data_IF_851766395343
#
_entry.id   IF_851766395343
#
_cell.length_a   1.000
_cell.length_b   1.000
_cell.length_c   1.000
_cell.angle_alpha   90.00
_cell.angle_beta   90.00
_cell.angle_gamma   90.00
#
_symmetry.space_group_name_H-M   'P 1'
#
loop_
_entity.id
_entity.type
_entity.pdbx_description
1 polymer ?
#
# COMPACT_ATOMS: atom_id res chain seq x y z
N UNK A 1 156.39 29.02 16.15
CA UNK A 1 154.92 29.87 15.67
C UNK A 1 154.45 29.75 14.97
N UNK A 2 153.12 29.62 15.85
CA UNK A 2 151.93 29.52 15.88
C UNK A 2 150.73 29.57 14.47
N UNK A 3 149.88 28.35 14.39
CA UNK A 3 148.92 28.43 13.12
C UNK A 3 148.03 27.29 14.29
N UNK A 4 146.81 27.97 13.41
CA UNK A 4 145.69 28.06 14.27
C UNK A 4 144.51 27.31 13.65
N UNK A 5 143.64 26.81 14.81
CA UNK A 5 142.76 25.50 14.90
C UNK A 5 141.96 25.57 13.73
N UNK A 6 141.26 24.89 13.27
CA UNK A 6 139.90 24.73 12.47
C UNK A 6 138.57 23.96 13.70
N UNK A 7 137.20 25.08 13.58
CA UNK A 7 136.19 24.52 14.61
C UNK A 7 135.55 23.87 13.34
N UNK A 8 134.76 23.29 14.22
CA UNK A 8 133.50 22.28 13.80
C UNK A 8 132.30 22.99 13.11
N UNK A 9 131.79 22.87 11.98
CA UNK A 9 130.91 22.77 10.87
C UNK A 9 129.49 23.04 12.30
N UNK A 10 129.43 23.95 13.04
CA UNK A 10 127.79 23.80 13.30
C UNK A 10 126.17 23.59 12.31
N UNK A 11 125.39 22.24 12.69
CA UNK A 11 124.42 22.07 11.61
C UNK A 11 123.59 23.07 12.63
N UNK A 12 123.26 24.00 11.39
CA UNK A 12 122.30 25.12 11.19
C UNK A 12 120.43 24.75 11.45
N UNK A 13 119.77 25.45 12.40
CA UNK A 13 118.45 25.39 12.44
C UNK A 13 117.52 24.83 11.24
N UNK A 14 118.25 25.63 9.98
CA UNK A 14 117.26 25.09 9.00
C UNK A 14 117.20 23.83 8.33
N UNK A 15 118.42 23.16 8.94
CA UNK A 15 118.23 21.77 8.03
C UNK A 15 116.61 20.84 8.94
N UNK A 16 116.30 21.03 10.28
CA UNK A 16 115.07 20.69 10.95
C UNK A 16 113.99 21.58 10.62
N UNK A 17 113.82 22.61 10.23
CA UNK A 17 112.75 23.35 9.86
C UNK A 17 112.42 22.62 8.24
N UNK A 18 113.98 22.88 7.42
CA UNK A 18 112.94 21.83 6.18
C UNK A 18 112.50 20.83 6.68
N UNK A 19 113.09 19.90 7.16
CA UNK A 19 112.95 18.26 7.42
C UNK A 19 111.37 18.54 7.66
N UNK A 20 110.97 19.33 8.77
CA UNK A 20 109.83 19.55 9.43
C UNK A 20 108.59 20.20 8.26
N UNK A 21 108.92 20.95 7.13
CA UNK A 21 107.97 21.51 6.20
C UNK A 21 107.66 20.34 5.34
N UNK A 22 108.94 19.64 4.93
CA UNK A 22 108.71 18.23 4.08
C UNK A 22 107.88 16.97 4.69
N UNK A 23 108.06 17.11 5.61
CA UNK A 23 107.40 16.11 6.76
C UNK A 23 105.46 16.66 6.70
N UNK A 24 105.51 18.11 7.17
CA UNK A 24 103.89 18.27 6.83
C UNK A 24 103.44 18.35 5.61
N UNK A 25 104.49 19.08 4.32
CA UNK A 25 103.68 19.07 2.91
C UNK A 25 103.77 17.34 2.64
N UNK A 26 104.63 16.33 3.09
CA UNK A 26 104.40 14.76 2.20
C UNK A 26 102.78 14.63 3.22
N UNK A 27 102.64 15.13 4.65
CA UNK A 27 101.33 14.67 5.25
C UNK A 27 100.32 15.41 4.51
N UNK A 28 100.24 16.68 4.61
CA UNK A 28 99.03 17.24 3.66
C UNK A 28 99.31 16.56 2.36
N UNK A 29 99.61 16.16 1.68
CA UNK A 29 100.08 15.60 -0.01
C UNK A 29 99.19 14.51 0.31
N UNK A 30 99.26 13.37 1.04
CA UNK A 30 99.03 12.08 1.43
C UNK A 30 97.71 12.56 1.65
N UNK A 31 97.29 13.74 3.03
CA UNK A 31 95.78 13.55 3.60
C UNK A 31 94.87 13.80 2.37
N UNK A 32 95.48 15.16 1.18
CA UNK A 32 94.51 15.43 0.45
C UNK A 32 93.82 14.17 -0.76
N UNK A 33 95.31 13.17 -0.51
CA UNK A 33 95.68 12.56 -1.87
C UNK A 33 94.21 11.17 -1.25
N UNK A 34 94.50 10.76 -0.27
CA UNK A 34 93.52 10.38 0.60
C UNK A 34 91.95 10.57 0.74
N UNK A 35 92.01 12.08 0.74
CA UNK A 35 90.77 12.67 0.68
C UNK A 35 89.71 12.80 -0.69
N UNK A 36 91.11 13.00 -1.41
CA UNK A 36 90.57 13.12 -2.86
C UNK A 36 90.07 11.39 -3.76
N UNK A 37 90.92 10.43 -3.20
CA UNK A 37 90.08 9.28 -3.57
C UNK A 37 89.20 8.60 -3.08
N UNK A 38 88.94 8.78 -1.41
CA UNK A 38 87.88 8.37 -0.55
C UNK A 38 86.66 8.87 -0.48
N UNK A 39 86.95 10.19 -0.74
CA UNK A 39 86.20 11.24 -0.86
C UNK A 39 84.61 11.14 -2.03
N UNK A 40 85.34 10.80 -2.81
CA UNK A 40 84.20 10.48 -4.06
C UNK A 40 83.53 9.10 -4.36
N UNK A 41 84.30 8.39 -3.46
CA UNK A 41 83.47 6.82 -3.10
C UNK A 41 82.53 6.73 -1.89
N UNK A 42 82.98 7.66 -0.87
CA UNK A 42 81.97 7.77 -0.04
C UNK A 42 80.60 8.75 -0.28
N UNK A 43 80.89 9.36 -1.13
CA UNK A 43 80.11 10.18 -1.79
C UNK A 43 79.22 9.49 -2.87
N UNK A 44 80.09 8.87 -3.49
CA UNK A 44 79.11 7.75 -4.36
C UNK A 44 78.28 6.80 -3.41
N UNK A 45 78.79 5.88 -2.69
CA UNK A 45 77.81 5.02 -1.90
C UNK A 45 76.93 5.88 -0.80
N UNK A 46 76.98 7.33 -0.11
CA UNK A 46 75.89 8.01 -0.07
C UNK A 46 74.45 8.24 -0.86
N UNK A 47 75.33 8.80 -2.09
CA UNK A 47 74.01 9.00 -3.50
C UNK A 47 73.56 7.60 -3.73
N UNK A 48 74.33 6.97 -3.83
CA UNK A 48 73.52 5.43 -4.17
C UNK A 48 72.29 4.89 -3.02
N UNK A 49 72.82 5.00 -1.80
CA UNK A 49 72.17 4.55 -0.34
C UNK A 49 71.00 5.71 -0.42
N UNK A 50 71.14 6.62 -0.70
CA UNK A 50 70.24 8.00 -0.80
C UNK A 50 68.85 7.66 -2.04
N UNK A 51 69.55 7.59 -2.98
CA UNK A 51 68.46 6.99 -3.92
C UNK A 51 67.88 6.02 -4.29
N UNK A 52 68.40 5.07 -3.67
CA UNK A 52 67.84 3.61 -3.21
C UNK A 52 66.88 3.48 -2.52
N UNK A 53 66.84 4.33 -1.28
CA UNK A 53 65.87 5.00 -0.42
C UNK A 53 64.74 5.64 -1.19
N UNK A 54 65.12 6.77 -1.72
CA UNK A 54 64.17 7.55 -2.73
C UNK A 54 63.20 6.37 -3.53
N UNK A 55 63.75 5.54 -4.47
CA UNK A 55 63.08 4.36 -4.78
C UNK A 55 62.14 3.83 -4.27
N UNK A 56 62.73 3.46 -3.27
CA UNK A 56 62.14 2.43 -2.10
C UNK A 56 60.20 3.35 -1.48
N UNK A 57 60.40 4.73 -1.25
CA UNK A 57 59.68 5.11 -0.92
C UNK A 57 58.93 5.44 -1.93
N UNK A 58 58.98 5.76 -3.26
CA UNK A 58 58.48 6.37 -3.86
C UNK A 58 57.76 4.83 -4.89
N UNK A 59 57.86 4.04 -4.72
CA UNK A 59 57.69 2.60 -4.99
C UNK A 59 56.41 2.35 -4.10
N UNK A 60 56.47 2.63 -2.90
CA UNK A 60 55.67 2.32 -1.72
C UNK A 60 54.59 3.02 -1.72
N UNK A 61 55.06 4.53 -2.22
CA UNK A 61 53.92 5.87 -1.98
C UNK A 61 53.25 5.26 -3.14
N UNK A 62 53.66 4.99 -4.73
CA UNK A 62 52.61 4.37 -5.92
C UNK A 62 51.81 3.23 -5.41
N UNK A 63 52.61 2.28 -4.86
CA UNK A 63 51.75 0.79 -4.10
C UNK A 63 50.34 1.49 -2.93
N UNK A 64 50.62 1.95 -2.46
CA UNK A 64 49.31 3.25 -1.67
C UNK A 64 48.78 3.63 -2.29
N UNK A 65 49.16 4.51 -3.34
CA UNK A 65 48.23 5.25 -3.92
C UNK A 65 47.11 4.45 -4.64
N UNK A 66 47.91 3.33 -4.98
CA UNK A 66 46.86 2.24 -5.93
C UNK A 66 45.68 1.37 -5.30
N UNK A 67 46.13 1.25 -3.83
CA UNK A 67 45.48 0.52 -2.83
C UNK A 67 44.38 1.45 -2.37
N UNK A 68 44.74 2.76 -2.29
CA UNK A 68 43.93 4.07 -1.74
C UNK A 68 42.70 3.92 -3.06
N UNK A 69 43.14 4.20 -4.18
CA UNK A 69 42.13 4.63 -5.35
C UNK A 69 41.30 3.27 -5.65
N UNK A 70 41.99 2.10 -5.41
CA UNK A 70 41.15 0.62 -5.30
C UNK A 70 39.60 0.58 -4.36
N UNK A 71 40.00 1.01 -3.63
CA UNK A 71 39.65 1.29 -2.25
C UNK A 71 38.65 2.10 -1.97
N UNK A 72 38.96 3.15 -2.76
CA UNK A 72 37.77 4.56 -2.86
C UNK A 72 36.80 3.92 -4.08
N UNK A 73 36.77 3.42 -5.14
CA UNK A 73 36.39 3.10 -6.09
C UNK A 73 35.48 2.00 -5.83
N UNK A 74 36.02 0.56 -5.17
CA UNK A 74 35.17 -0.45 -4.33
C UNK A 74 33.76 0.28 -3.37
N UNK A 75 34.81 1.35 -2.75
CA UNK A 75 33.11 2.04 -1.79
C UNK A 75 32.50 2.85 -2.57
N UNK A 76 32.44 3.82 -3.72
CA UNK A 76 31.86 4.25 -4.35
C UNK A 76 31.09 3.35 -5.31
N UNK A 77 31.39 2.62 -5.61
CA UNK A 77 30.72 1.56 -6.67
C UNK A 77 29.24 0.59 -5.50
N UNK A 78 30.07 0.34 -4.65
CA UNK A 78 28.92 0.01 -3.26
C UNK A 78 28.38 0.97 -2.64
N UNK A 79 28.67 1.75 -2.67
CA UNK A 79 27.38 3.13 -2.05
C UNK A 79 26.39 4.05 -3.17
N UNK A 80 27.18 3.96 -4.08
CA UNK A 80 25.81 4.02 -5.69
C UNK A 80 25.08 2.84 -5.72
N UNK A 81 25.41 1.33 -5.55
CA UNK A 81 24.84 0.19 -5.49
C UNK A 81 23.20 0.43 -4.39
N UNK A 82 23.93 1.20 -3.40
CA UNK A 82 23.29 0.46 -2.00
C UNK A 82 21.96 1.91 -2.52
N UNK A 83 22.50 2.98 -2.47
CA UNK A 83 21.72 4.25 -2.82
C UNK A 83 20.71 3.87 -3.74
N UNK A 84 21.06 3.37 -4.96
CA UNK A 84 19.75 3.16 -5.71
C UNK A 84 18.93 2.28 -5.38
N UNK A 85 19.25 0.76 -4.43
CA UNK A 85 18.39 0.24 -4.39
C UNK A 85 17.57 0.79 -3.05
N UNK A 86 17.74 1.68 -2.35
CA UNK A 86 17.29 2.32 -0.98
C UNK A 86 15.99 3.53 -2.02
N UNK A 87 16.56 4.03 -3.07
CA UNK A 87 15.58 4.77 -3.58
C UNK A 87 14.48 3.45 -4.21
N UNK A 88 15.11 2.48 -4.62
CA UNK A 88 13.53 1.38 -5.28
C UNK A 88 13.29 1.16 -4.09
N UNK A 89 13.21 0.82 -2.66
CA UNK A 89 12.49 0.48 -1.87
C UNK A 89 11.57 1.52 -1.78
N UNK A 90 11.95 3.12 -1.76
CA UNK A 90 11.38 4.41 -1.28
C UNK A 90 10.27 4.74 -2.09
N UNK A 91 10.49 3.80 -3.48
CA UNK A 91 9.73 4.45 -4.55
C UNK A 91 8.20 2.94 -4.55
N UNK A 92 8.66 1.79 -4.21
CA UNK A 92 7.80 0.95 -3.51
C UNK A 92 7.03 0.89 -2.39
N UNK A 93 7.85 1.40 -1.86
CA UNK A 93 6.76 1.97 0.02
C UNK A 93 5.67 3.08 -0.41
N UNK A 94 6.53 4.17 -1.25
CA UNK A 94 5.77 5.10 -1.53
C UNK A 94 3.83 4.48 -2.57
N UNK A 95 4.21 3.45 -3.76
CA UNK A 95 2.97 2.92 -4.07
C UNK A 95 2.21 2.04 -3.16
N UNK A 96 2.87 0.99 -2.19
CA UNK A 96 2.24 0.61 -1.05
C UNK A 96 1.16 1.66 -0.63
N UNK A 97 1.58 2.39 0.07
CA UNK A 97 0.96 3.63 0.98
C UNK A 97 -0.65 4.16 0.21
N UNK A 98 -0.10 4.65 -1.02
CA UNK A 98 -1.04 4.77 -2.17
C UNK A 98 -2.29 3.62 -2.54
N UNK A 99 -1.45 2.35 -2.24
CA UNK A 99 -2.21 0.84 -2.48
C UNK A 99 -3.22 0.51 -1.40
N UNK A 100 -2.56 1.18 -0.06
CA UNK A 100 -3.32 1.38 1.05
C UNK A 100 -4.84 2.24 0.88
N UNK A 101 -4.83 3.26 0.15
CA UNK A 101 -5.39 4.66 0.37
C UNK A 101 -6.51 4.07 -0.62
N UNK A 102 -6.71 3.21 -1.65
CA UNK A 102 -7.46 2.56 -2.45
C UNK A 102 -8.24 1.59 -1.54
N UNK A 103 -7.41 0.62 -0.92
CA UNK A 103 -8.10 -0.54 0.00
C UNK A 103 -8.74 0.10 0.94
N UNK A 104 -8.11 1.21 1.72
CA UNK A 104 -9.18 1.99 2.76
C UNK A 104 -10.30 2.48 2.19
N UNK A 105 -10.50 2.83 0.74
CA UNK A 105 -11.58 3.58 0.22
C UNK A 105 -12.92 2.50 0.26
N UNK A 106 -12.38 1.52 -0.53
CA UNK A 106 -13.03 -0.14 -0.65
C UNK A 106 -13.64 -0.59 0.53
N UNK A 107 -12.76 -0.78 1.75
CA UNK A 107 -13.30 -1.10 3.25
C UNK A 107 -14.27 -0.24 3.75
N UNK A 108 -14.18 1.43 3.26
CA UNK A 108 -15.14 2.13 4.24
C UNK A 108 -16.55 1.46 3.28
N UNK A 109 -16.59 0.78 2.12
CA UNK A 109 -18.20 1.04 2.21
C UNK A 109 -18.78 -0.51 3.41
N UNK A 110 -19.57 -0.51 3.81
CA UNK A 110 -20.20 -1.34 4.38
C UNK A 110 -20.17 -2.64 4.18
N UNK A 111 -19.90 -2.62 2.43
CA UNK A 111 -19.60 -3.87 2.23
C UNK A 111 -18.56 -5.06 2.58
N UNK A 112 -17.08 -4.29 2.68
CA UNK A 112 -15.98 -4.68 2.36
C UNK A 112 -15.79 -4.96 3.88
N UNK A 113 -16.50 -4.55 4.81
CA UNK A 113 -16.12 -4.87 6.49
C UNK A 113 -15.95 -5.90 6.87
N UNK A 114 -15.74 -7.04 6.41
CA UNK A 114 -15.23 -8.55 6.40
C UNK A 114 -14.04 -9.16 5.95
N UNK A 115 -13.22 -7.83 5.71
CA UNK A 115 -11.81 -8.58 5.64
C UNK A 115 -11.09 -9.09 6.71
N UNK A 116 -10.37 -9.83 5.96
CA UNK A 116 -9.20 -10.50 7.55
C UNK A 116 -7.90 -8.73 7.78
N UNK A 117 -8.05 -9.14 9.05
CA UNK A 117 -7.25 -7.58 9.58
C UNK A 117 -5.53 -7.82 9.05
N UNK A 118 -5.28 -7.11 8.48
CA UNK A 118 -3.68 -6.61 7.46
C UNK A 118 -2.92 -7.14 8.79
N UNK A 119 -1.91 -7.56 9.03
CA UNK A 119 -0.98 -6.86 10.31
C UNK A 119 -0.53 -5.97 10.22
N UNK A 120 -1.26 -5.28 11.01
CA UNK A 120 -0.95 -3.94 11.58
C UNK A 120 0.68 -4.06 11.96
N UNK A 121 1.69 -2.89 11.56
CA UNK A 121 2.87 -2.64 12.14
C UNK A 121 3.98 -2.98 11.28
N UNK A 122 4.59 -1.84 10.59
CA UNK A 122 5.85 -2.08 10.16
C UNK A 122 6.91 -1.08 11.25
N UNK A 123 7.89 -1.57 11.93
CA UNK A 123 8.10 -0.95 13.34
C UNK A 123 8.62 0.37 12.65
N UNK A 124 8.25 1.66 13.08
CA UNK A 124 8.23 3.11 12.87
C UNK A 124 9.75 3.33 12.95
N UNK A 125 10.36 3.82 11.80
CA UNK A 125 11.78 4.51 11.53
C UNK A 125 12.82 4.88 12.48
N UNK A 126 11.97 5.65 13.57
CA UNK A 126 12.42 6.11 14.91
C UNK A 126 13.15 4.88 15.80
N UNK A 127 13.03 3.70 15.44
CA UNK A 127 13.87 2.63 16.41
C UNK A 127 14.97 1.85 15.52
N UNK A 128 14.93 1.76 14.54
CA UNK A 128 16.30 1.39 13.33
C UNK A 128 17.16 2.27 13.55
N UNK A 129 16.81 4.02 14.01
CA UNK A 129 17.79 5.35 13.90
C UNK A 129 18.37 5.48 15.46
N UNK A 130 17.73 4.86 15.94
CA UNK A 130 17.84 4.81 17.56
C UNK A 130 18.94 3.72 18.11
N UNK A 131 18.91 2.66 17.22
CA UNK A 131 19.72 1.66 17.82
C UNK A 131 20.81 1.89 16.87
N UNK A 132 20.67 2.62 15.65
CA UNK A 132 22.46 2.81 15.01
C UNK A 132 22.71 4.35 15.66
N UNK A 133 22.06 5.03 15.99
CA UNK A 133 22.81 6.05 16.60
C UNK A 133 23.40 5.36 17.96
N UNK A 134 23.22 4.66 19.02
CA UNK A 134 23.67 4.50 19.89
C UNK A 134 24.96 3.79 20.28
N UNK A 135 25.36 3.06 19.06
CA UNK A 135 26.23 2.25 19.05
C UNK A 135 27.46 3.32 17.99
N UNK A 136 27.45 4.77 17.97
CA UNK A 136 29.07 5.50 17.71
C UNK A 136 30.07 5.32 19.15
N UNK A 137 31.17 4.56 19.04
CA UNK A 137 32.13 4.33 19.96
C UNK A 137 32.68 6.09 19.62
N UNK A 138 32.48 7.06 20.98
CA UNK A 138 33.34 8.03 21.69
C UNK A 138 34.57 8.57 20.91
N UNK A 139 34.63 9.05 19.64
CA UNK A 139 35.91 9.06 19.10
C UNK A 139 36.52 10.59 20.33
N UNK A 140 37.01 10.76 21.36
CA UNK A 140 37.95 11.72 21.78
C UNK A 140 38.69 12.06 20.75
N UNK A 141 38.36 13.66 20.29
CA UNK A 141 40.56 13.55 19.86
C UNK A 141 41.21 13.57 20.42
N UNK A 142 42.17 13.08 20.49
CA UNK A 142 43.63 13.27 20.71
C UNK A 142 44.38 14.14 20.85
N UNK A 143 45.12 15.16 20.94
CA UNK A 143 45.79 16.20 20.93
C UNK A 143 46.93 15.23 19.89
N UNK A 144 47.57 16.21 18.63
CA UNK A 144 48.53 15.83 17.95
C UNK A 144 49.97 15.69 18.09
N UNK A 145 50.55 13.95 18.41
CA UNK A 145 51.32 13.81 19.32
C UNK A 145 52.96 14.42 18.43
N UNK A 146 53.63 14.61 19.18
CA UNK A 146 55.23 15.39 18.87
C UNK A 146 55.88 14.51 18.17
N UNK A 147 56.59 14.83 16.98
CA UNK A 147 56.92 13.83 16.26
C UNK A 147 58.54 13.34 16.99
N UNK A 148 58.13 11.77 17.30
CA UNK A 148 59.41 10.74 17.91
C UNK A 148 60.35 10.75 16.28
N UNK A 149 61.30 10.08 16.78
CA UNK A 149 62.63 10.01 15.86
C UNK A 149 61.84 8.70 14.51
N UNK A 150 61.96 8.68 13.43
CA UNK A 150 61.24 8.16 12.46
C UNK A 150 61.65 6.75 12.91
N UNK A 151 60.81 5.06 12.96
CA UNK A 151 62.04 4.20 13.43
C UNK A 151 62.32 3.82 11.69
N UNK A 152 63.56 2.75 11.88
CA UNK A 152 64.02 1.98 10.85
C UNK A 152 62.84 1.28 9.40
N UNK A 153 63.16 1.38 8.13
CA UNK A 153 62.59 1.42 6.66
C UNK A 153 62.30 0.11 6.86
N UNK A 154 62.09 -0.73 7.31
CA UNK A 154 62.05 -2.50 7.74
C UNK A 154 60.90 -2.84 8.32
N UNK A 155 60.01 -2.25 8.99
CA UNK A 155 58.63 -2.32 9.45
C UNK A 155 57.52 -2.30 8.21
N UNK A 156 56.99 -3.92 7.61
CA UNK A 156 56.11 -3.84 7.01
C UNK A 156 54.91 -3.65 6.99
N UNK A 157 54.45 -2.34 6.52
CA UNK A 157 53.20 -1.40 6.87
C UNK A 157 52.18 -2.62 6.79
N UNK A 158 51.20 -2.86 7.72
CA UNK A 158 50.17 -3.62 7.84
C UNK A 158 49.41 -3.14 7.12
N UNK A 159 48.62 -4.01 5.98
CA UNK A 159 47.57 -3.60 5.26
C UNK A 159 46.51 -2.75 6.10
N UNK A 160 45.89 -1.90 5.06
CA UNK A 160 44.47 -1.61 6.12
C UNK A 160 43.72 -2.80 5.94
N UNK A 161 43.18 -2.18 7.42
CA UNK A 161 41.73 -3.76 7.33
C UNK A 161 40.71 -3.49 7.13
N UNK A 162 40.13 -3.64 5.51
CA UNK A 162 39.13 -3.35 5.21
C UNK A 162 38.27 -4.45 5.27
N UNK A 163 38.30 -5.66 6.61
CA UNK A 163 37.29 -6.79 6.56
C UNK A 163 36.24 -6.21 7.10
N UNK A 164 36.19 -5.59 8.44
CA UNK A 164 34.95 -4.91 9.13
C UNK A 164 34.30 -3.71 7.93
N UNK A 165 34.70 -3.06 7.58
CA UNK A 165 34.03 -2.09 6.36
C UNK A 165 33.20 -2.96 5.29
N UNK A 166 33.84 -3.93 4.62
CA UNK A 166 33.15 -5.26 3.66
C UNK A 166 31.91 -5.86 4.50
N UNK A 167 32.24 -6.10 5.39
CA UNK A 167 31.30 -6.96 6.18
C UNK A 167 30.22 -6.23 6.93
N UNK A 168 30.12 -4.90 7.68
CA UNK A 168 29.03 -3.92 7.46
C UNK A 168 28.25 -3.77 6.16
N UNK A 169 28.82 -3.62 5.44
CA UNK A 169 28.20 -3.55 3.85
C UNK A 169 27.42 -4.75 3.31
N UNK A 170 27.88 -6.10 3.93
CA UNK A 170 27.22 -7.05 3.25
C UNK A 170 25.98 -7.09 4.64
N UNK A 171 26.28 -6.97 5.46
CA UNK A 171 24.96 -6.61 6.58
C UNK A 171 24.18 -5.99 6.24
N UNK A 172 24.35 -4.86 5.96
CA UNK A 172 23.08 -4.03 5.19
C UNK A 172 22.63 -4.07 4.11
N UNK A 173 23.56 -5.05 3.11
CA UNK A 173 22.79 -5.52 1.84
C UNK A 173 21.78 -6.89 2.08
N UNK A 174 22.31 -7.72 2.98
CA UNK A 174 20.85 -8.34 3.70
C UNK A 174 19.80 -7.69 3.84
N UNK A 175 19.80 -6.58 4.91
CA UNK A 175 19.04 -5.90 5.57
C UNK A 175 17.63 -5.36 4.35
N UNK A 176 18.38 -4.61 3.22
CA UNK A 176 17.92 -4.32 2.03
C UNK A 176 17.09 -5.45 1.67
N UNK A 177 18.12 -6.38 1.32
CA UNK A 177 17.32 -7.24 0.51
C UNK A 177 16.33 -8.12 1.52
N UNK A 178 16.15 -8.21 2.85
CA UNK A 178 15.30 -8.80 3.49
C UNK A 178 13.79 -7.50 3.41
N UNK A 179 14.14 -6.35 3.82
CA UNK A 179 12.87 -5.15 3.58
C UNK A 179 12.48 -5.44 2.10
N UNK A 180 13.20 -5.79 0.83
CA UNK A 180 12.38 -5.70 -0.38
C UNK A 180 11.69 -6.98 -0.44
N UNK A 181 11.70 -8.14 -0.19
CA UNK A 181 10.65 -9.32 0.25
C UNK A 181 9.57 -9.15 0.85
N UNK A 182 9.54 -8.30 1.66
CA UNK A 182 8.60 -8.00 3.09
C UNK A 182 8.14 -6.96 2.17
N UNK A 183 8.45 -6.17 1.49
CA UNK A 183 7.68 -5.33 0.82
C UNK A 183 6.80 -5.65 -0.45
N UNK A 184 7.51 -6.68 -1.15
CA UNK A 184 6.58 -7.58 -2.02
C UNK A 184 6.04 -8.84 -1.24
N UNK A 185 5.99 -9.04 -0.33
CA UNK A 185 5.18 -9.58 0.27
C UNK A 185 3.78 -9.47 0.20
N UNK A 186 4.00 -7.88 0.76
CA UNK A 186 2.73 -7.23 1.01
C UNK A 186 2.34 -6.73 -0.03
N UNK A 187 2.62 -6.69 -1.13
CA UNK A 187 2.46 -6.35 -2.56
C UNK A 187 1.21 -6.79 -2.98
N UNK A 188 1.88 -8.55 -2.58
CA UNK A 188 0.90 -9.46 -2.94
C UNK A 188 -0.06 -9.31 -2.16
N UNK A 189 -0.30 -9.22 -0.71
CA UNK A 189 -1.09 -9.52 -0.07
C UNK A 189 -2.49 -8.49 -0.46
N UNK A 190 -2.12 -7.05 -0.83
CA UNK A 190 -2.27 -5.96 -0.93
C UNK A 190 -3.69 -6.04 -2.57
N UNK A 191 -2.76 -7.15 -3.61
CA UNK A 191 -3.31 -7.49 -4.47
C UNK A 191 -4.10 -8.68 -4.22
N UNK A 192 -3.81 -9.46 -3.63
CA UNK A 192 -4.99 -10.42 -3.23
C UNK A 192 -6.27 -10.16 -2.10
N UNK A 193 -6.00 -8.74 -1.75
CA UNK A 193 -7.13 -8.33 -0.37
C UNK A 193 -8.03 -7.93 -1.56
N UNK A 194 -7.69 -6.83 -2.87
CA UNK A 194 -8.56 -6.12 -3.33
C UNK A 194 -9.10 -7.32 -4.44
N UNK A 195 -8.50 -8.21 -5.06
CA UNK A 195 -9.13 -8.90 -5.91
C UNK A 195 -10.27 -9.59 -5.05
N UNK A 196 -10.05 -10.52 -3.73
CA UNK A 196 -11.16 -10.84 -2.41
C UNK A 196 -12.41 -10.14 -2.67
N UNK A 197 -12.37 -8.69 -2.60
CA UNK A 197 -13.16 -7.76 -2.57
C UNK A 197 -14.27 -7.89 -3.66
N UNK A 198 -13.32 -7.50 -4.58
CA UNK A 198 -14.30 -7.45 -6.17
C UNK A 198 -15.26 -8.99 -6.54
N UNK A 199 -14.47 -9.76 -6.00
CA UNK A 199 -14.69 -10.76 -6.11
C UNK A 199 -16.25 -11.73 -5.62
N UNK A 200 -16.03 -11.18 -4.12
CA UNK A 200 -16.89 -10.97 -3.07
C UNK A 200 -18.75 -10.31 -3.22
N UNK A 201 -17.98 -8.68 -4.04
CA UNK A 201 -18.71 -7.92 -4.44
C UNK A 201 -20.20 -8.15 -5.70
N UNK A 202 -18.85 -9.13 -6.45
CA UNK A 202 -19.53 -9.51 -8.09
C UNK A 202 -20.67 -10.84 -7.58
N UNK A 203 -19.77 -11.57 -6.62
CA UNK A 203 -21.03 -12.62 -6.33
C UNK A 203 -22.70 -12.04 -5.63
N UNK A 204 -21.67 -11.07 -4.90
CA UNK A 204 -23.68 -10.52 -4.09
C UNK A 204 -24.25 -9.82 -4.81
N UNK A 205 -23.08 -8.93 -5.94
CA UNK A 205 -24.24 -8.15 -7.13
C UNK A 205 -25.22 -9.64 -8.27
N UNK A 206 -24.29 -10.44 -8.68
CA UNK A 206 -25.10 -11.37 -9.14
C UNK A 206 -26.47 -12.61 -8.61
N UNK A 207 -26.01 -12.63 -7.58
CA UNK A 207 -27.34 -13.00 -6.05
C UNK A 207 -28.30 -12.19 -5.84
N UNK A 208 -28.42 -11.01 -5.91
CA UNK A 208 -29.14 -9.63 -5.87
C UNK A 208 -30.06 -9.59 -7.19
N UNK A 209 -28.87 -9.59 -8.06
CA UNK A 209 -29.63 -9.55 -9.84
C UNK A 209 -30.37 -10.47 -10.25
N UNK A 210 -29.96 -12.23 -9.80
CA UNK A 210 -31.16 -13.12 -9.99
C UNK A 210 -31.92 -12.87 -9.12
N UNK A 211 -32.26 -12.67 -7.64
CA UNK A 211 -33.30 -12.11 -7.15
C UNK A 211 -34.53 -11.08 -7.96
N UNK A 212 -33.80 -10.43 -7.78
CA UNK A 212 -34.69 -8.75 -8.65
C UNK A 212 -35.14 -9.50 -9.72
N UNK A 213 -34.40 -10.37 -10.59
CA UNK A 213 -34.83 -10.69 -11.81
C UNK A 213 -36.21 -11.98 -11.48
N UNK A 214 -36.21 -12.64 -10.64
CA UNK A 214 -37.33 -13.66 -10.40
C UNK A 214 -38.50 -12.88 -9.71
N UNK A 215 -38.99 -11.52 -9.51
CA UNK A 215 -40.07 -10.15 -9.68
C UNK A 215 -40.67 -10.50 -10.93
N UNK A 216 -39.77 -10.45 -11.78
CA UNK A 216 -40.13 -10.16 -13.30
C UNK A 216 -40.07 -8.50 -13.08
N UNK A 217 -38.85 -7.82 -12.54
CA UNK A 217 -38.60 -6.57 -12.91
C UNK A 217 -37.02 -6.46 -13.66
N UNK A 218 -36.93 -5.95 -14.75
CA UNK A 218 -35.04 -5.66 -15.47
C UNK A 218 -34.59 -4.58 -14.52
N UNK A 219 -33.85 -5.36 -13.78
CA UNK A 219 -32.64 -4.59 -13.29
C UNK A 219 -32.17 -2.97 -13.76
N UNK A 220 -32.09 -3.10 -15.07
CA UNK A 220 -31.98 -1.91 -15.63
C UNK A 220 -32.41 -0.55 -15.48
N UNK A 221 -34.15 -0.77 -15.17
CA UNK A 221 -34.82 0.33 -14.87
C UNK A 221 -34.79 1.16 -13.40
N UNK A 222 -33.23 0.70 -12.51
CA UNK A 222 -33.07 1.12 -11.39
C UNK A 222 -31.37 1.53 -11.70
N UNK A 223 -30.71 1.37 -13.15
CA UNK A 223 -29.35 2.20 -13.62
C UNK A 223 -30.13 3.60 -13.58
N UNK A 224 -29.54 4.15 -12.79
CA UNK A 224 -29.79 5.83 -13.07
C UNK A 224 -28.74 6.11 -14.14
N UNK A 225 -29.36 6.84 -15.35
CA UNK A 225 -28.30 7.47 -15.99
C UNK A 225 -27.56 7.87 -15.19
N UNK A 226 -26.40 7.77 -14.72
CA UNK A 226 -25.25 8.74 -14.22
C UNK A 226 -25.23 9.86 -15.44
N UNK A 227 -25.48 11.05 -14.85
CA UNK A 227 -25.20 11.84 -15.50
C UNK A 227 -23.78 12.29 -15.66
N UNK A 228 -23.22 12.81 -17.04
CA UNK A 228 -22.12 11.95 -17.88
C UNK A 228 -20.81 12.90 -16.80
N UNK A 229 -20.16 11.26 -16.56
CA UNK A 229 -19.05 11.45 -16.03
C UNK A 229 -18.24 12.14 -17.24
N UNK A 230 -17.89 13.61 -16.86
CA UNK A 230 -16.93 14.58 -17.29
C UNK A 230 -15.13 14.66 -16.66
N UNK A 231 -14.62 14.74 -17.31
CA UNK A 231 -12.92 14.77 -16.93
C UNK A 231 -12.24 14.17 -17.71
N UNK A 232 -10.70 14.33 -16.99
CA UNK A 232 -9.79 14.18 -18.39
C UNK A 232 -9.44 12.48 -17.84
N UNK A 233 -9.66 11.55 -19.07
CA UNK A 233 -9.58 10.41 -18.99
C UNK A 233 -7.96 10.00 -18.50
N UNK A 234 -7.34 10.04 -17.66
CA UNK A 234 -6.06 9.63 -17.17
C UNK A 234 -5.93 8.00 -17.13
N UNK A 235 -5.39 7.41 -18.26
CA UNK A 235 -5.35 5.73 -18.14
C UNK A 235 -4.12 5.32 -17.09
N UNK A 236 -5.42 4.38 -16.45
CA UNK A 236 -4.52 3.56 -14.97
C UNK A 236 -4.07 3.07 -16.44
N UNK A 237 -2.13 2.82 -15.98
CA UNK A 237 -0.93 2.39 -16.65
C UNK A 237 -1.63 0.74 -16.77
N UNK A 238 -0.31 -0.14 -17.09
CA UNK A 238 -0.30 -1.41 -17.30
C UNK A 238 -0.23 -1.92 -15.68
N UNK A 239 -0.35 -1.57 -14.68
CA UNK A 239 -0.39 -1.99 -13.57
C UNK A 239 -1.61 -3.07 -12.79
N UNK A 240 -1.05 -4.04 -12.70
CA UNK A 240 -2.32 -5.15 -12.54
C UNK A 240 -3.21 -4.98 -11.71
N UNK A 241 -2.41 -4.36 -10.35
CA UNK A 241 -3.43 -3.65 -9.22
C UNK A 241 -4.29 -2.55 -9.52
N UNK A 242 -4.02 -1.58 -10.23
CA UNK A 242 -4.88 -0.63 -10.85
C UNK A 242 -6.27 -1.19 -11.36
N UNK A 243 -5.44 -2.10 -12.17
CA UNK A 243 -6.99 -2.40 -12.99
C UNK A 243 -7.79 -3.90 -12.17
N UNK A 244 -7.13 -4.33 -11.04
CA UNK A 244 -7.90 -5.15 -10.36
C UNK A 244 -8.99 -4.15 -9.26
N UNK A 245 -7.85 -2.98 -8.84
CA UNK A 245 -8.91 -2.28 -7.81
C UNK A 245 -9.97 -1.41 -8.66
N UNK A 246 -9.70 -0.99 -9.78
CA UNK A 246 -10.97 -0.47 -10.79
C UNK A 246 -11.84 -1.83 -10.74
N UNK A 247 -11.95 -2.78 -11.28
CA UNK A 247 -12.83 -3.68 -11.27
C UNK A 247 -13.42 -4.36 -9.95
N UNK A 248 -12.98 -4.06 -8.97
CA UNK A 248 -13.50 -4.34 -7.62
C UNK A 248 -14.01 -3.13 -7.11
N UNK A 249 -13.44 -1.79 -7.54
CA UNK A 249 -14.41 -0.69 -7.25
C UNK A 249 -15.98 -0.59 -8.30
N UNK A 250 -15.91 -1.35 -9.57
CA UNK A 250 -17.60 -1.45 -10.26
C UNK A 250 -18.28 -2.41 -9.62
N UNK A 251 -17.89 -3.81 -8.87
CA UNK A 251 -18.83 -4.70 -8.46
C UNK A 251 -18.97 -4.03 -7.40
N UNK A 252 -18.56 -3.29 -6.76
CA UNK A 252 -18.95 -2.46 -5.16
C UNK A 252 -19.64 -2.21 -5.41
N UNK A 253 -20.15 -0.90 -6.48
CA UNK A 253 -20.59 0.39 -6.70
C UNK A 253 -21.96 -0.65 -7.62
N UNK A 254 -21.73 -1.72 -7.80
CA UNK A 254 -23.02 -2.38 -8.72
C UNK A 254 -24.06 -3.52 -7.44
N UNK A 255 -23.48 -4.18 -6.56
CA UNK A 255 -23.56 -4.39 -5.54
C UNK A 255 -24.48 -2.89 -4.62
N UNK A 256 -24.19 -2.30 -4.46
CA UNK A 256 -24.90 -1.20 -3.66
C UNK A 256 -25.73 -0.44 -4.39
N UNK A 257 -25.69 -0.73 -5.51
CA UNK A 257 -27.15 -0.46 -6.60
C UNK A 257 -27.63 -1.06 -6.47
N UNK A 258 -27.89 -2.51 -6.60
CA UNK A 258 -28.78 -3.61 -6.68
C UNK A 258 -29.20 -4.11 -5.15
N UNK A 259 -28.27 -3.88 -4.41
CA UNK A 259 -29.37 -3.53 -2.36
C UNK A 259 -30.03 -2.39 -2.75
N UNK A 260 -29.49 -0.92 -3.12
CA UNK A 260 -30.89 0.35 -3.12
C UNK A 260 -32.00 -0.34 -3.95
N UNK A 261 -32.05 -0.90 -5.09
CA UNK A 261 -33.53 -1.51 -5.69
C UNK A 261 -34.01 -2.36 -4.44
N UNK A 262 -33.19 -3.26 -4.10
CA UNK A 262 -34.19 -4.32 -3.07
C UNK A 262 -34.60 -3.72 -2.14
N UNK A 263 -34.48 -2.33 -1.28
CA UNK A 263 -34.73 -1.34 -0.71
C UNK A 263 -36.04 -1.30 -1.26
N UNK A 264 -36.94 -1.09 -2.07
CA UNK A 264 -37.30 -0.49 -2.82
C UNK A 264 -39.01 -1.24 -3.22
N UNK A 265 -37.97 -2.29 -3.15
CA UNK A 265 -39.44 -3.65 -3.65
C UNK A 265 -39.93 -3.81 -2.38
N UNK A 266 -41.65 -4.36 -2.56
CA UNK A 266 -42.60 -4.64 -1.37
C UNK A 266 -42.40 -6.41 -0.84
N UNK A 267 -41.10 -6.55 0.07
CA UNK A 267 -40.79 -7.35 0.75
C UNK A 267 -41.67 -7.95 1.82
N UNK A 268 -42.04 -6.67 2.42
CA UNK A 268 -42.16 -6.96 3.76
C UNK A 268 -43.42 -7.57 3.98
N UNK A 269 -43.96 -7.92 4.71
CA UNK A 269 -45.70 -8.49 4.83
C UNK A 269 -47.02 -7.73 5.22
N UNK A 270 -47.55 -7.71 4.46
CA UNK A 270 -48.91 -6.28 4.29
C UNK A 270 -49.71 -6.62 5.83
N UNK A 271 -49.41 -7.62 5.94
CA UNK A 271 -50.84 -8.12 7.49
C UNK A 271 -49.04 -8.58 8.47
N UNK A 272 -49.77 -8.54 9.92
CA UNK A 272 -48.81 -9.15 10.89
C UNK A 272 -49.14 -10.59 11.32
N UNK A 273 -48.04 -11.42 11.67
CA UNK A 273 -48.19 -12.94 11.81
C UNK A 273 -48.35 -13.61 10.78
N UNK A 274 -48.91 -14.64 11.30
CA UNK A 274 -49.32 -15.73 9.66
C UNK A 274 -50.00 -15.17 8.38
N UNK A 275 -50.22 -15.27 7.64
CA UNK A 275 -50.53 -14.75 6.54
C UNK A 275 -51.03 -15.45 5.24
N UNK A 276 -52.51 -16.11 6.22
CA UNK A 276 -53.04 -17.52 5.86
C UNK A 276 -53.89 -16.77 4.33
N UNK A 277 -53.54 -17.30 2.94
CA UNK A 277 -53.81 -17.23 1.73
C UNK A 277 -54.58 -17.84 1.89
N UNK A 278 -56.32 -16.89 1.59
CA UNK A 278 -57.59 -17.21 0.97
C UNK A 278 -58.37 -17.52 0.21
N UNK A 279 -57.36 -16.89 -1.19
CA UNK A 279 -57.21 -16.51 -2.71
C UNK A 279 -55.70 -16.30 -3.53
N UNK A 280 -55.30 -17.22 -4.64
CA UNK A 280 -53.91 -16.62 -5.11
C UNK A 280 -54.18 -15.74 -6.29
N UNK A 281 -53.32 -15.32 -6.74
CA UNK A 281 -53.29 -14.51 -8.20
C UNK A 281 -53.46 -15.61 -9.05
N UNK A 282 -54.19 -15.05 -10.23
CA UNK A 282 -54.40 -15.80 -11.46
C UNK A 282 -55.95 -15.82 -11.95
N UNK A 283 -55.99 -16.65 -13.37
CA UNK A 283 -57.33 -17.32 -13.52
C UNK A 283 -58.17 -18.03 -12.22
N UNK A 284 -59.52 -17.66 -12.35
CA UNK A 284 -59.84 -18.55 -10.75
C UNK A 284 -61.92 -18.03 -11.40
N UNK A 285 -62.33 -19.02 -10.85
CA UNK A 285 -63.60 -18.73 -10.79
C UNK A 285 -64.43 -17.71 -9.87
N UNK A 286 -64.64 -16.99 -10.66
CA UNK A 286 -65.67 -15.49 -9.61
C UNK A 286 -66.70 -16.09 -8.89
N UNK A 287 -66.49 -15.54 -7.75
CA UNK A 287 -67.44 -15.98 -6.84
C UNK A 287 -69.00 -15.38 -6.98
N UNK A 288 -68.86 -14.22 -7.90
CA UNK A 288 -70.45 -13.18 -7.70
C UNK A 288 -70.97 -14.02 -8.88
N UNK A 289 -70.12 -14.28 -10.10
CA UNK A 289 -70.61 -14.50 -11.64
C UNK A 289 -70.53 -15.91 -12.04
N UNK A 290 -69.97 -16.58 -11.35
CA UNK A 290 -69.54 -18.12 -11.58
C UNK A 290 -68.45 -18.00 -12.85
N UNK A 291 -68.25 -17.01 -13.33
CA UNK A 291 -67.22 -17.16 -14.75
C UNK A 291 -66.02 -17.06 -14.35
N UNK A 292 -65.03 -17.34 -15.30
CA UNK A 292 -63.80 -17.62 -15.21
C UNK A 292 -63.47 -15.60 -15.16
N UNK A 293 -62.86 -15.32 -14.60
CA UNK A 293 -61.96 -13.78 -14.11
C UNK A 293 -60.92 -14.04 -13.29
N UNK A 294 -59.92 -13.20 -13.88
CA UNK A 294 -58.64 -12.74 -13.27
C UNK A 294 -58.09 -11.97 -11.74
N UNK A 295 -58.02 -12.41 -10.86
CA UNK A 295 -57.67 -12.49 -9.52
C UNK A 295 -56.66 -11.67 -9.95
N UNK A 296 -56.61 -10.58 -9.81
CA UNK A 296 -55.29 -9.23 -9.74
C UNK A 296 -54.87 -9.11 -8.49
N UNK A 297 -54.39 -9.88 -7.72
CA UNK A 297 -54.16 -9.84 -6.43
C UNK A 297 -53.84 -11.12 -5.53
N UNK A 298 -53.65 -10.94 -4.49
CA UNK A 298 -53.43 -11.86 -3.13
C UNK A 298 -54.68 -11.72 -2.14
N UNK A 299 -55.53 -12.42 -1.91
CA UNK A 299 -56.69 -12.44 -0.74
C UNK A 299 -55.88 -12.93 0.77
N UNK A 300 -55.84 -12.19 1.57
CA UNK A 300 -55.13 -12.49 2.92
C UNK A 300 -56.22 -12.58 3.68
N UNK A 301 -56.19 -14.17 4.43
CA UNK A 301 -57.29 -14.02 5.64
C UNK A 301 -56.88 -13.41 7.26
N UNK A 302 -57.72 -12.17 7.45
CA UNK A 302 -56.97 -10.95 8.14
C UNK A 302 -58.70 -10.96 8.70
N UNK A 303 -58.83 -10.68 10.60
CA UNK A 303 -60.00 -9.82 11.17
C UNK A 303 -60.45 -8.45 10.45
N UNK A 304 -61.67 -8.14 10.38
CA UNK A 304 -62.08 -6.53 10.60
C UNK A 304 -61.26 -5.52 11.66
N UNK A 305 -60.60 -4.31 11.44
CA UNK A 305 -59.87 -4.23 12.33
C UNK A 305 -58.64 -4.10 12.57
N UNK A 306 -58.12 -5.30 11.89
CA UNK A 306 -56.90 -5.69 11.70
C UNK A 306 -55.64 -4.88 11.17
N UNK A 307 -54.47 -4.04 11.42
CA UNK A 307 -53.70 -3.59 10.73
C UNK A 307 -53.19 -3.80 9.79
N UNK A 308 -52.84 -3.27 8.27
CA UNK A 308 -51.99 -3.69 7.24
C UNK A 308 -50.94 -2.43 7.04
N UNK A 309 -49.96 -2.92 6.44
CA UNK A 309 -48.93 -2.03 6.42
C UNK A 309 -48.28 -2.19 5.35
N UNK A 310 -47.43 -1.24 4.66
CA UNK A 310 -46.48 -1.01 3.79
C UNK A 310 -45.67 -1.99 3.66
N UNK A 311 -45.67 -2.27 2.14
CA UNK A 311 -44.97 -3.78 2.35
C UNK A 311 -43.27 -2.87 1.71
N UNK A 312 -43.18 -1.70 1.13
CA UNK A 312 -41.88 -1.08 0.81
C UNK A 312 -42.36 0.46 1.18
N UNK A 313 -41.56 1.37 1.30
CA UNK A 313 -41.59 2.67 1.13
C UNK A 313 -41.69 3.05 0.03
N UNK A 314 -42.86 4.25 0.13
CA UNK A 314 -43.36 4.88 -1.09
C UNK A 314 -44.61 6.31 -0.78
N UNK A 315 -44.71 7.04 -2.15
CA UNK A 315 -45.89 8.03 -1.88
C UNK A 315 -47.14 7.41 -2.02
N UNK A 316 -48.05 7.82 -1.33
CA UNK A 316 -49.67 7.36 -1.47
C UNK A 316 -50.26 8.06 -2.26
N UNK A 317 -50.69 7.72 -3.48
CA UNK A 317 -51.48 8.01 -4.84
C UNK A 317 -52.83 7.88 -4.77
N UNK A 318 -53.19 6.85 -4.05
CA UNK A 318 -55.16 7.00 -3.50
C UNK A 318 -55.51 6.88 -2.41
N UNK A 319 -56.14 7.05 -1.56
CA UNK A 319 -56.79 6.49 -0.32
C UNK A 319 -58.07 6.74 -0.60
N UNK A 320 -58.81 6.15 -1.01
CA UNK A 320 -60.23 6.18 -1.50
C UNK A 320 -60.81 5.34 -1.70
N UNK A 321 -62.61 5.30 -1.80
CA UNK A 321 -63.19 4.63 -2.20
C UNK A 321 -63.28 4.50 -3.69
N UNK A 322 -62.84 3.16 -4.40
CA UNK A 322 -62.83 2.73 -5.56
C UNK A 322 -63.38 1.56 -5.96
N UNK A 323 -64.74 1.62 -6.51
CA UNK A 323 -65.87 0.55 -6.94
C UNK A 323 -65.53 -0.80 -6.37
N UNK A 324 -65.40 -1.68 -7.03
CA UNK A 324 -64.88 -3.29 -6.82
C UNK A 324 -63.98 -3.60 -5.89
N UNK A 325 -63.17 -2.99 -5.36
CA UNK A 325 -61.59 -2.62 -4.32
C UNK A 325 -62.41 -1.87 -3.27
N UNK A 326 -63.52 -1.33 -3.03
CA UNK A 326 -63.66 -0.58 -1.52
C UNK A 326 -63.36 0.56 -1.46
N UNK A 327 -63.16 0.69 0.01
CA UNK A 327 -61.98 1.69 0.78
C UNK A 327 -60.41 1.21 0.35
N UNK A 328 -59.70 1.54 -0.36
CA UNK A 328 -58.40 1.39 -1.38
C UNK A 328 -57.74 2.35 -1.15
N UNK A 329 -56.02 1.88 -0.85
CA UNK A 329 -55.12 2.62 -0.78
C UNK A 329 -53.86 1.55 -1.84
N UNK A 330 -53.40 3.24 -2.63
CA UNK A 330 -52.48 2.66 -3.61
C UNK A 330 -51.26 3.36 -3.14
N UNK A 331 -50.13 2.91 -3.27
CA UNK A 331 -48.55 3.37 -3.32
C UNK A 331 -48.04 3.15 -3.97
N UNK A 332 -46.87 3.90 -4.67
CA UNK A 332 -46.39 4.24 -5.69
C UNK A 332 -44.95 3.87 -4.89
N UNK A 333 -44.07 2.99 -5.51
CA UNK A 333 -42.23 2.92 -4.71
C UNK A 333 -41.46 3.60 -6.05
N UNK A 334 -42.22 3.90 -6.64
CA UNK A 334 -41.18 4.13 -8.02
C UNK A 334 -40.79 3.00 -8.65
N UNK A 335 -40.03 3.85 -10.28
CA UNK A 335 -39.62 2.78 -10.61
C UNK A 335 -41.09 2.09 -11.57
N UNK A 336 -41.93 2.64 -11.80
CA UNK A 336 -43.22 1.40 -12.08
C UNK A 336 -43.84 0.46 -11.06
N UNK A 337 -43.75 0.68 -10.06
CA UNK A 337 -43.68 -0.31 -8.55
C UNK A 337 -44.73 0.63 -8.10
N UNK A 338 -45.83 -0.43 -8.18
CA UNK A 338 -46.75 0.24 -7.30
C UNK A 338 -47.64 -1.09 -5.82
N UNK A 339 -48.31 -0.55 -5.26
CA UNK A 339 -49.00 -1.43 -3.99
C UNK A 339 -50.26 -1.36 -3.61
N UNK A 340 -51.17 -2.07 -3.95
CA UNK A 340 -52.90 -2.23 -3.85
C UNK A 340 -53.21 -2.65 -2.39
N UNK A 341 -54.28 -1.84 -1.41
CA UNK A 341 -54.67 -2.66 -0.39
C UNK A 341 -55.74 -2.30 -0.03
N UNK A 342 -56.87 -3.56 -0.83
CA UNK A 342 -58.24 -2.78 -0.82
C UNK A 342 -59.11 -3.72 0.27
N UNK A 343 -60.22 -3.28 0.17
CA UNK A 343 -61.16 -4.21 1.08
C UNK A 343 -60.96 -3.47 2.84
N UNK A 344 -60.96 -2.39 2.52
CA UNK A 344 -60.32 -1.66 3.95
C UNK A 344 -61.65 -1.48 4.58
N UNK A 345 -61.54 -1.24 5.85
CA UNK A 345 -62.67 -0.53 7.01
C UNK A 345 -62.49 0.59 7.15
N UNK A 346 -61.30 1.31 7.45
CA UNK A 346 -60.39 2.61 7.51
C UNK A 346 -58.90 2.65 6.52
N UNK A 347 -58.98 3.97 6.33
CA UNK A 347 -57.27 4.51 6.35
C UNK A 347 -56.30 5.34 6.97
N UNK A 348 -55.62 4.98 7.31
CA UNK A 348 -54.45 5.34 7.93
C UNK A 348 -53.37 6.61 7.48
N UNK A 349 -53.77 6.71 6.10
CA UNK A 349 -53.06 7.62 5.72
C UNK A 349 -53.82 8.30 4.22
N UNK A 350 -53.11 9.08 4.04
CA UNK A 350 -53.92 10.27 2.85
C UNK A 350 -53.10 10.34 1.52
N UNK A 351 -54.07 10.82 0.45
CA UNK A 351 -53.20 10.87 -0.30
C UNK A 351 -51.90 11.86 -0.70
N UNK A 352 -50.49 11.41 -0.91
CA UNK A 352 -49.47 12.44 -1.28
C UNK A 352 -48.97 11.94 -0.29
N UNK A 353 -49.05 11.53 1.14
CA UNK A 353 -48.39 10.74 1.78
C UNK A 353 -46.71 10.24 1.67
N UNK A 354 -45.84 10.56 2.19
CA UNK A 354 -45.03 9.64 1.99
C UNK A 354 -44.78 8.39 3.65
N UNK A 355 -44.85 7.44 3.09
CA UNK A 355 -44.74 6.10 4.33
C UNK A 355 -43.07 5.58 4.04
N UNK A 356 -42.81 4.94 5.19
CA UNK A 356 -42.22 4.25 5.02
C UNK A 356 -42.67 2.65 5.31
N UNK A 357 -41.32 1.74 5.02
CA UNK A 357 -41.94 0.17 4.63
C UNK A 357 -42.15 -0.48 6.40
N UNK A 358 -43.73 -0.98 6.34
CA UNK A 358 -44.03 -1.00 7.48
C UNK A 358 -44.89 -0.41 7.82
N UNK A 359 -45.06 1.02 7.73
CA UNK A 359 -46.11 1.75 8.29
C UNK A 359 -47.19 1.57 8.63
N UNK A 360 -48.51 2.07 9.35
CA UNK A 360 -49.80 1.55 8.87
C UNK A 360 -50.30 2.48 7.86
N UNK A 361 -51.11 1.48 7.52
CA UNK A 361 -51.58 2.14 5.89
C UNK A 361 -53.59 2.32 6.01
N UNK A 362 -53.86 1.15 6.97
CA UNK A 362 -55.43 0.92 6.83
C UNK A 362 -55.61 -0.13 7.63
N UNK A 363 -57.03 -0.43 7.92
CA UNK A 363 -56.95 -1.60 8.74
C UNK A 363 -58.06 -2.40 7.88
N UNK A 364 -58.00 -3.80 7.88
CA UNK A 364 -58.75 -4.86 7.47
C UNK A 364 -59.83 -4.57 7.63
N UNK A 365 -60.94 -4.89 6.46
CA UNK A 365 -62.11 -4.66 6.51
C UNK A 365 -63.31 -5.97 4.90
N UNK A 366 -64.26 -5.66 4.82
CA UNK A 366 -64.93 -5.99 3.60
C UNK A 366 -65.76 -4.74 2.81
N UNK A 367 -65.30 -3.85 2.69
CA UNK A 367 -65.85 -2.96 1.46
C UNK A 367 -65.80 -3.49 0.12
N UNK A 368 -66.49 -2.80 -0.70
CA UNK A 368 -66.71 -2.97 -1.93
C UNK A 368 -67.22 -4.55 -2.18
N UNK A 369 -66.49 -5.21 -3.40
CA UNK A 369 -66.75 -6.43 -3.57
C UNK A 369 -66.32 -7.83 -2.81
N UNK A 370 -66.86 -7.62 -1.70
CA UNK A 370 -65.87 -8.71 -0.45
C UNK A 370 -66.91 -10.15 -0.07
N UNK A 371 -66.75 -10.73 -0.05
CA UNK A 371 -67.42 -11.93 0.27
C UNK A 371 -67.07 -12.44 2.10
N UNK A 372 -66.12 -11.76 2.82
CA UNK A 372 -66.37 -11.65 4.23
C UNK A 372 -64.83 -10.93 4.36
N UNK A 373 -64.28 -10.75 5.73
CA UNK A 373 -63.20 -9.75 5.98
C UNK A 373 -61.62 -10.96 5.99
N UNK A 374 -60.99 -9.84 4.73
CA UNK A 374 -59.84 -10.17 4.41
C UNK A 374 -59.15 -8.78 3.55
N UNK A 375 -57.53 -9.23 3.40
CA UNK A 375 -57.16 -8.11 2.74
C UNK A 375 -57.25 -8.47 1.03
N UNK A 376 -57.32 -7.49 0.23
CA UNK A 376 -56.91 -7.91 -0.60
C UNK A 376 -55.32 -7.10 -0.91
N UNK A 377 -54.44 -7.57 -1.26
CA UNK A 377 -53.43 -7.11 -1.57
C UNK A 377 -52.62 -6.98 -3.08
N UNK A 378 -52.72 -6.10 -4.40
CA UNK A 378 -51.83 -6.10 -5.32
C UNK A 378 -50.26 -5.40 -5.15
N UNK A 379 -49.43 -6.52 -6.50
CA UNK A 379 -48.25 -5.62 -6.57
C UNK A 379 -48.29 -5.48 -8.05
N UNK A 380 -47.97 -4.32 -8.29
CA UNK A 380 -48.16 -3.81 -9.76
C UNK A 380 -46.31 -2.99 -10.63
N UNK A 381 -46.39 -3.58 -11.60
CA UNK A 381 -45.31 -3.16 -12.04
C UNK A 381 -45.95 -2.04 -13.40
N UNK A 382 -45.98 -1.15 -13.66
CA UNK A 382 -46.40 -0.56 -14.83
C UNK A 382 -47.72 -0.24 -15.08
N UNK A 383 -48.34 -0.76 -14.14
CA UNK A 383 -49.51 -0.14 -13.48
C UNK A 383 -50.58 -1.72 -14.02
N UNK A 384 -49.43 -2.65 -14.56
CA UNK A 384 -50.18 -4.44 -14.57
C UNK A 384 -49.94 -4.97 -13.26
N UNK A 385 -50.71 -5.58 -12.77
CA UNK A 385 -51.22 -6.85 -12.15
C UNK A 385 -50.22 -7.95 -11.99
N UNK A 386 -49.40 -7.94 -11.00
CA UNK A 386 -48.16 -9.11 -11.21
C UNK A 386 -48.42 -9.83 -9.70
N UNK A 387 -47.88 -11.50 -9.85
CA UNK A 387 -48.33 -11.99 -8.74
C UNK A 387 -46.99 -11.58 -7.60
N UNK A 388 -47.99 -11.15 -6.46
CA UNK A 388 -47.56 -10.47 -5.33
C UNK A 388 -46.52 -11.98 -4.25
N UNK A 389 -46.65 -13.13 -4.55
CA UNK A 389 -46.12 -13.66 -4.08
C UNK A 389 -44.92 -13.91 -4.31
N UNK A 390 -45.10 -13.57 -5.73
CA UNK A 390 -43.18 -13.31 -5.75
C UNK A 390 -42.10 -13.18 -5.70
N UNK A 391 -42.82 -11.43 -4.95
CA UNK A 391 -42.23 -10.48 -3.63
C UNK A 391 -41.65 -11.15 -2.33
N UNK A 392 -42.95 -11.57 -1.46
CA UNK A 392 -43.16 -11.68 -0.32
C UNK A 392 -42.18 -13.05 0.10
N UNK A 393 -42.19 -13.84 -1.26
CA UNK A 393 -41.19 -15.05 -1.00
C UNK A 393 -39.55 -14.79 -1.12
N UNK A 394 -39.02 -13.59 -1.64
CA UNK A 394 -38.14 -13.05 -1.42
C UNK A 394 -37.39 -12.63 -0.30
N UNK A 395 -38.28 -12.14 0.71
CA UNK A 395 -37.95 -11.50 1.54
C UNK A 395 -36.94 -12.12 2.40
N UNK A 396 -37.44 -13.72 2.45
CA UNK A 396 -36.89 -14.46 2.86
C UNK A 396 -35.36 -15.33 2.83
N UNK A 397 -35.13 -15.18 1.16
CA UNK A 397 -34.32 -15.83 0.40
C UNK A 397 -32.91 -14.08 0.81
N UNK A 398 -33.54 -13.37 0.55
CA UNK A 398 -32.66 -11.52 0.69
C UNK A 398 -32.07 -11.45 2.38
N UNK A 399 -33.14 -11.96 3.18
CA UNK A 399 -32.09 -11.90 4.59
C UNK A 399 -31.16 -13.30 4.80
N UNK A 400 -30.88 -14.14 3.96
CA UNK A 400 -29.34 -14.93 3.87
C UNK A 400 -28.54 -14.58 2.94
N UNK A 401 -29.00 -13.25 2.48
CA UNK A 401 -27.67 -12.40 1.55
C UNK A 401 -26.66 -11.42 2.59
N UNK A 402 -25.47 -11.99 2.95
CA UNK A 402 -24.21 -11.48 3.24
C UNK A 402 -24.43 -9.88 3.51
#
# INVERSE_FOLDING_TARGET
MAGPGAGPFGRGPGLWVLGAALALSTAWAGGATYYLVFHDEVLARFVSQQSTMQYGYESRIAALRFELERATVEQVTTRDGLATRLADLSRRQAALESRQGVLSALAGDPMASRLPELPAQVPAEDEIVREAAQRRPGATAKPFPTPEPVPAVDSPVEPLDLRGARESFRRTGLVVADLARRLDGLAEAQSRAVAGIGASAGRTAQRLRGLVARTGLDPSRFESREPGLGGPLVPLGDDPFGIAAAQAQRAVAEAAALRRITETLPLRRPIAGDMPVSSTFGARLDPFTRGYAMHTGLDLRAETGEPAYATAAGRVTVADYNGGYGNMVEIDHGHGLATRYAHLSAYAVTPGQWVAAGALVGRVGSTGRSTGSHLHYETRIDGEPVDPQRFLRLADALAQVP
#
